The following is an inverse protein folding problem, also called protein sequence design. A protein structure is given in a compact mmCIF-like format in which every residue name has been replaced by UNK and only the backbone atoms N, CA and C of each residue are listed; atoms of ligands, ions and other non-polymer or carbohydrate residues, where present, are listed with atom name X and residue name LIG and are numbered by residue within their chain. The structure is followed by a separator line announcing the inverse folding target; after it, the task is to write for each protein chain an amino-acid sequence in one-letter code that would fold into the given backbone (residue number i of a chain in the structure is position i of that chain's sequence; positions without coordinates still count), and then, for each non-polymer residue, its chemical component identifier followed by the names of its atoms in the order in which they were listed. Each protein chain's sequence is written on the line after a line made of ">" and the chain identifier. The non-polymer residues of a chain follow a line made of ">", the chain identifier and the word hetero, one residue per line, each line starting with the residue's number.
data_IF_385141090173
#
_entry.id   IF_385141090173
#
_cell.length_a   1.000
_cell.length_b   1.000
_cell.length_c   1.000
_cell.angle_alpha   90.00
_cell.angle_beta   90.00
_cell.angle_gamma   90.00
#
_symmetry.space_group_name_H-M   'P 1'
#
loop_
_entity.id
_entity.type
_entity.pdbx_description
1 polymer ?
#
# COMPACT_ATOMS: atom_id res chain seq x y z
N UNK A 1 -29.16 -8.85 -36.50
CA UNK A 1 -28.68 -7.67 -36.35
C UNK A 1 -27.43 -7.61 -35.53
N UNK A 2 -26.76 -8.82 -35.34
CA UNK A 2 -24.97 -9.52 -35.20
C UNK A 2 -24.24 -9.58 -36.08
N UNK A 3 -24.54 -9.74 -37.37
CA UNK A 3 -24.02 -10.35 -38.23
C UNK A 3 -22.77 -9.50 -38.77
N UNK A 4 -23.13 -8.10 -38.73
CA UNK A 4 -22.19 -7.04 -39.35
C UNK A 4 -21.47 -6.03 -37.94
N UNK A 5 -21.48 -6.76 -37.02
CA UNK A 5 -21.21 -5.54 -35.73
C UNK A 5 -19.31 -5.95 -35.67
N UNK A 6 -18.95 -4.28 -35.83
CA UNK A 6 -18.00 -4.75 -35.64
C UNK A 6 -17.24 -4.93 -33.76
N UNK A 7 -16.23 -5.45 -33.58
CA UNK A 7 -15.81 -5.97 -32.40
C UNK A 7 -15.69 -4.85 -31.55
N UNK A 8 -15.95 -3.51 -31.42
CA UNK A 8 -15.85 -2.14 -30.74
C UNK A 8 -17.27 -2.79 -30.32
N UNK A 9 -18.57 -2.67 -31.25
CA UNK A 9 -19.58 -2.71 -31.25
C UNK A 9 -20.09 -3.66 -29.98
N UNK A 10 -19.60 -5.02 -30.59
CA UNK A 10 -19.47 -6.35 -29.68
C UNK A 10 -19.20 -5.96 -28.08
N UNK A 11 -18.09 -5.07 -27.83
CA UNK A 11 -17.71 -5.38 -26.45
C UNK A 11 -18.35 -4.04 -25.63
N UNK A 12 -18.88 -2.96 -26.50
CA UNK A 12 -19.56 -2.32 -25.60
C UNK A 12 -21.17 -2.97 -25.37
N UNK A 13 -21.70 -3.80 -26.16
CA UNK A 13 -22.72 -4.66 -25.48
C UNK A 13 -22.76 -5.37 -24.26
N UNK A 14 -21.16 -5.80 -24.22
CA UNK A 14 -20.87 -6.90 -23.26
C UNK A 14 -20.43 -6.07 -21.97
N UNK A 15 -19.79 -5.08 -22.15
CA UNK A 15 -19.76 -4.18 -20.83
C UNK A 15 -20.38 -4.27 -19.94
N UNK A 16 -21.83 -3.44 -19.81
CA UNK A 16 -23.18 -3.60 -19.39
C UNK A 16 -23.33 -4.96 -17.87
N UNK A 17 -23.29 -6.22 -19.22
CA UNK A 17 -23.44 -7.61 -17.87
C UNK A 17 -22.05 -8.16 -17.68
N UNK A 18 -21.04 -7.89 -17.99
CA UNK A 18 -19.62 -7.74 -17.28
C UNK A 18 -19.71 -7.17 -15.91
N UNK A 19 -19.64 -5.93 -16.14
CA UNK A 19 -19.85 -4.89 -14.99
C UNK A 19 -20.96 -5.27 -13.92
N UNK A 20 -22.07 -5.45 -14.46
CA UNK A 20 -22.92 -6.37 -13.68
C UNK A 20 -22.58 -7.79 -12.61
N UNK A 21 -22.16 -8.70 -13.54
CA UNK A 21 -21.93 -9.68 -13.02
C UNK A 21 -20.79 -10.06 -12.06
N UNK A 22 -20.00 -9.35 -12.69
CA UNK A 22 -18.54 -8.83 -11.40
C UNK A 22 -19.15 -8.14 -10.20
N UNK A 23 -19.97 -6.66 -9.63
CA UNK A 23 -20.47 -6.08 -8.94
C UNK A 23 -20.92 -7.14 -7.72
N UNK A 24 -22.30 -8.52 -8.60
CA UNK A 24 -22.95 -9.45 -7.81
C UNK A 24 -21.72 -10.30 -7.35
N UNK A 25 -20.93 -10.75 -8.48
CA UNK A 25 -19.90 -11.97 -7.55
C UNK A 25 -18.96 -11.10 -6.70
N UNK A 26 -19.03 -10.34 -6.12
CA UNK A 26 -18.21 -9.07 -5.27
C UNK A 26 -18.84 -9.08 -4.27
N UNK A 27 -20.31 -8.94 -4.55
CA UNK A 27 -21.52 -8.63 -3.41
C UNK A 27 -21.35 -10.20 -2.28
N UNK A 28 -21.81 -10.99 -3.47
CA UNK A 28 -21.92 -12.83 -2.58
C UNK A 28 -20.79 -13.08 -1.95
N UNK A 29 -19.43 -12.99 -2.79
CA UNK A 29 -17.91 -13.57 -1.50
C UNK A 29 -17.87 -12.20 -0.40
N UNK A 30 -18.31 -11.10 -0.91
CA UNK A 30 -17.99 -10.14 0.51
C UNK A 30 -19.13 -10.02 1.41
N UNK A 31 -19.77 -10.62 1.71
CA UNK A 31 -20.71 -11.31 2.65
C UNK A 31 -20.42 -11.01 3.93
N UNK A 32 -19.22 -11.80 4.33
CA UNK A 32 -18.00 -11.30 5.69
C UNK A 32 -17.34 -10.36 5.73
N UNK A 33 -17.37 -9.52 4.30
CA UNK A 33 -16.70 -8.63 4.54
C UNK A 33 -17.45 -7.16 4.88
N UNK A 34 -18.94 -7.52 5.11
CA UNK A 34 -19.98 -6.66 4.42
C UNK A 34 -20.25 -5.17 5.40
N UNK A 35 -19.02 -5.21 6.26
CA UNK A 35 -19.30 -3.57 7.07
C UNK A 35 -18.11 -3.19 6.55
N UNK A 36 -17.19 -3.93 5.91
CA UNK A 36 -16.00 -2.70 5.14
C UNK A 36 -16.10 -1.97 3.67
N UNK A 37 -17.01 -3.03 2.68
CA UNK A 37 -17.62 -3.09 1.80
C UNK A 37 -18.73 -1.77 1.14
N UNK A 38 -18.35 -0.91 0.82
CA UNK A 38 -19.75 -0.33 0.62
C UNK A 38 -20.43 -0.67 -0.98
N UNK A 39 -21.00 -0.94 -0.41
CA UNK A 39 -22.16 -1.84 -1.41
C UNK A 39 -22.95 -1.05 -2.24
N UNK A 40 -23.93 -0.26 -1.38
CA UNK A 40 -24.68 0.86 -2.43
C UNK A 40 -23.19 2.09 -3.01
N UNK A 41 -22.11 2.04 -3.07
CA UNK A 41 -21.32 2.78 -3.76
C UNK A 41 -21.08 1.89 -4.77
N UNK A 42 -21.17 0.72 -5.04
CA UNK A 42 -20.38 -0.22 -5.69
C UNK A 42 -21.86 -0.31 -7.09
N UNK A 43 -22.43 -0.98 -6.43
CA UNK A 43 -23.89 -0.80 -6.99
C UNK A 43 -24.56 0.37 -8.18
N UNK A 44 -24.34 1.20 -7.23
CA UNK A 44 -24.64 3.29 -8.12
C UNK A 44 -23.69 3.11 -8.61
N UNK A 45 -22.53 3.22 -8.99
CA UNK A 45 -21.59 3.15 -9.92
C UNK A 45 -21.39 2.36 -10.74
N UNK A 46 -22.19 1.23 -10.86
CA UNK A 46 -22.28 0.29 -12.29
C UNK A 46 -23.26 0.50 -12.42
N UNK A 47 -24.53 0.74 -11.90
CA UNK A 47 -25.95 1.76 -12.81
C UNK A 47 -25.77 2.47 -13.27
N UNK A 48 -24.65 3.71 -12.87
CA UNK A 48 -24.39 4.98 -13.59
C UNK A 48 -23.41 4.74 -14.54
N UNK A 49 -22.80 3.97 -14.73
CA UNK A 49 -21.98 3.54 -15.81
C UNK A 49 -23.15 2.54 -16.69
N UNK A 50 -24.14 1.69 -16.30
CA UNK A 50 -24.42 0.98 -17.38
C UNK A 50 -25.64 2.11 -18.64
N UNK A 51 -26.05 3.49 -17.06
CA UNK A 51 -27.16 4.01 -17.87
C UNK A 51 -26.35 5.28 -18.65
N UNK A 52 -25.72 5.43 -18.33
CA UNK A 52 -24.58 6.72 -19.34
C UNK A 52 -23.90 5.98 -20.48
N UNK A 53 -23.38 4.72 -20.57
CA UNK A 53 -22.92 4.43 -21.82
C UNK A 53 -21.05 4.98 -21.98
N UNK A 54 -20.63 5.80 -20.80
CA UNK A 54 -19.52 6.74 -21.73
C UNK A 54 -18.35 5.45 -20.41
N UNK A 55 -17.34 5.56 -21.15
CA UNK A 55 -16.30 4.67 -20.96
C UNK A 55 -15.49 5.52 -19.55
N UNK A 56 -16.13 6.86 -19.63
CA UNK A 56 -15.35 7.15 -18.03
C UNK A 56 -15.90 6.62 -16.61
N UNK A 57 -17.29 6.92 -17.05
CA UNK A 57 -18.20 6.27 -15.66
C UNK A 57 -17.54 4.92 -15.32
N UNK A 58 -17.70 4.07 -16.74
CA UNK A 58 -16.94 2.66 -16.53
C UNK A 58 -15.67 2.32 -15.90
N UNK A 59 -14.75 3.25 -16.09
CA UNK A 59 -13.04 3.42 -15.64
C UNK A 59 -13.63 4.02 -14.18
N UNK A 60 -14.33 4.56 -13.79
CA UNK A 60 -14.70 4.82 -12.03
C UNK A 60 -15.41 3.51 -10.99
N UNK A 61 -16.14 3.10 -11.86
CA UNK A 61 -16.81 1.88 -11.82
C UNK A 61 -16.02 0.54 -11.60
N UNK A 62 -14.96 0.75 -12.22
CA UNK A 62 -13.83 -0.59 -11.98
C UNK A 62 -12.96 -0.02 -11.25
N UNK A 63 -12.65 1.28 -10.96
CA UNK A 63 -12.01 1.40 -9.75
C UNK A 63 -12.12 1.11 -8.44
N UNK A 64 -13.51 1.28 -8.37
CA UNK A 64 -14.45 0.97 -7.26
C UNK A 64 -14.26 -0.88 -7.04
N UNK A 65 -14.59 -1.35 -8.07
CA UNK A 65 -14.71 -2.81 -8.17
C UNK A 65 -13.40 -3.56 -8.06
N UNK A 66 -12.35 -2.66 -8.43
CA UNK A 66 -10.51 -2.92 -7.44
C UNK A 66 -10.88 -2.74 -6.52
N UNK A 67 -11.20 -1.84 -6.16
CA UNK A 67 -11.10 -1.56 -4.28
C UNK A 67 -11.24 -2.71 -3.74
N UNK A 68 -12.61 -3.09 -3.84
CA UNK A 68 -13.63 -3.79 -3.57
C UNK A 68 -12.85 -5.41 -3.27
N UNK A 69 -12.66 -5.31 -4.76
CA UNK A 69 -11.09 -7.17 -5.06
C UNK A 69 -10.28 -7.18 -3.94
N UNK A 70 -9.27 -5.82 -3.97
CA UNK A 70 -8.36 -5.62 -3.27
C UNK A 70 -8.52 -6.10 -1.52
N UNK A 71 -9.54 -5.37 -1.39
CA UNK A 71 -10.14 -5.94 0.40
C UNK A 71 -10.30 -7.33 0.79
N UNK A 72 -11.28 -8.06 -0.22
CA UNK A 72 -11.48 -9.47 -0.39
C UNK A 72 -10.21 -10.44 -0.54
N UNK A 73 -9.47 -9.83 -1.17
CA UNK A 73 -7.46 -10.54 -1.15
C UNK A 73 -6.79 -10.21 0.00
N UNK A 74 -6.56 -9.51 0.61
CA UNK A 74 -6.66 -9.48 1.91
C UNK A 74 -7.42 -9.88 2.93
N UNK A 75 -8.61 -9.81 2.68
CA UNK A 75 -9.08 -11.00 3.90
C UNK A 75 -9.02 -12.24 3.50
N UNK A 76 -9.14 -12.97 2.11
CA UNK A 76 -8.87 -14.04 2.03
C UNK A 76 -7.58 -14.85 2.55
N UNK A 77 -6.07 -13.91 2.39
CA UNK A 77 -5.07 -14.04 2.53
C UNK A 77 -4.94 -14.35 4.15
N UNK A 78 -5.42 -13.18 4.89
CA UNK A 78 -5.14 -13.12 6.16
C UNK A 78 -6.33 -14.40 6.74
N UNK A 79 -7.33 -14.83 6.17
CA UNK A 79 -8.50 -15.79 6.87
C UNK A 79 -6.88 -17.08 6.92
N UNK A 80 -6.21 -17.48 5.44
CA UNK A 80 -5.57 -18.84 5.27
C UNK A 80 -4.36 -18.68 5.66
N UNK A 81 -3.41 -17.52 6.00
CA UNK A 81 -2.74 -17.39 7.03
C UNK A 81 -3.09 -17.66 8.46
N UNK A 82 -3.97 -17.42 9.06
CA UNK A 82 -4.52 -17.18 10.25
C UNK A 82 -5.09 -18.82 10.88
N UNK A 83 -5.73 -18.89 9.64
CA UNK A 83 -6.57 -20.55 9.76
C UNK A 83 -5.10 -21.40 9.69
N UNK A 84 -4.33 -21.96 10.85
CA UNK A 84 -3.41 -22.27 10.66
C UNK A 84 -4.09 -24.14 11.27
N UNK A 85 -5.04 -24.31 11.71
CA UNK A 85 -5.26 -25.30 12.21
C UNK A 85 -6.84 -25.36 12.25
N UNK A 86 -7.56 -26.86 12.69
CA UNK A 86 -8.88 -26.97 12.47
C UNK A 86 -9.85 -26.08 13.97
N UNK A 87 -10.61 -25.20 13.44
CA UNK A 87 -10.96 -24.23 14.33
C UNK A 87 -12.60 -24.27 14.04
N UNK A 88 -12.64 -24.41 16.04
CA UNK A 88 -14.04 -24.55 15.82
C UNK A 88 -14.87 -23.21 15.33
N UNK A 89 -16.25 -23.74 14.93
CA UNK A 89 -17.71 -22.48 14.79
C UNK A 89 -17.61 -21.31 15.15
N UNK A 90 -16.97 -21.13 16.72
CA UNK A 90 -17.35 -20.09 17.59
C UNK A 90 -16.03 -19.07 17.40
N UNK A 91 -14.31 -20.18 17.50
CA UNK A 91 -13.62 -19.58 17.20
C UNK A 91 -13.44 -18.78 15.78
N UNK A 92 -13.77 -19.07 14.82
CA UNK A 92 -14.49 -18.43 13.43
C UNK A 92 -14.93 -17.29 13.10
N UNK A 93 -15.71 -17.07 13.91
CA UNK A 93 -16.02 -15.55 14.47
C UNK A 93 -15.67 -14.78 15.20
N UNK A 94 -14.83 -15.43 15.94
CA UNK A 94 -14.08 -14.42 16.51
C UNK A 94 -12.78 -14.37 15.41
N UNK A 95 -12.24 -15.10 14.84
CA UNK A 95 -11.36 -15.08 13.81
C UNK A 95 -11.85 -13.91 12.61
N UNK A 96 -13.02 -14.18 12.39
CA UNK A 96 -13.70 -13.24 11.01
C UNK A 96 -13.72 -11.62 11.08
N UNK A 97 -14.12 -11.73 13.06
CA UNK A 97 -13.98 -10.12 13.35
C UNK A 97 -12.66 -9.96 13.64
N UNK A 98 -11.76 -10.44 13.59
CA UNK A 98 -10.76 -9.85 14.18
C UNK A 98 -9.74 -9.62 13.35
N UNK A 99 -9.81 -10.38 12.11
CA UNK A 99 -9.33 -9.62 10.60
C UNK A 99 -10.13 -8.70 10.02
N UNK A 100 -11.30 -8.45 10.41
CA UNK A 100 -12.07 -6.97 9.76
C UNK A 100 -11.35 -6.05 10.85
N UNK A 101 -11.32 -6.24 12.10
CA UNK A 101 -10.67 -5.09 12.63
C UNK A 101 -9.04 -4.95 12.40
N UNK A 102 -8.64 -5.74 11.83
CA UNK A 102 -7.07 -5.74 11.65
C UNK A 102 -6.83 -4.90 9.90
N UNK A 103 -8.39 -5.29 9.06
CA UNK A 103 -8.60 -5.07 7.58
C UNK A 103 -8.73 -3.07 8.28
N UNK A 104 -9.33 -2.86 8.83
CA UNK A 104 -9.78 -1.26 9.35
C UNK A 104 -8.51 -0.47 9.67
N UNK A 105 -8.02 -1.11 10.65
CA UNK A 105 -6.70 -0.65 11.02
C UNK A 105 -6.07 -0.34 10.25
N UNK A 106 -5.68 -0.90 9.31
CA UNK A 106 -4.84 -1.05 8.24
C UNK A 106 -5.07 0.28 7.41
N UNK A 107 -6.27 0.23 6.73
CA UNK A 107 -6.72 1.36 6.13
C UNK A 107 -7.09 2.32 6.57
N UNK A 108 -7.67 2.38 8.39
CA UNK A 108 -7.86 3.94 8.56
C UNK A 108 -6.38 4.55 8.84
N UNK A 109 -5.56 3.73 9.27
CA UNK A 109 -3.98 4.53 8.80
C UNK A 109 -3.75 4.64 7.34
N UNK A 110 -4.01 4.44 6.46
CA UNK A 110 -4.09 5.07 5.27
C UNK A 110 -4.68 6.39 5.00
N UNK A 111 -5.94 6.54 5.49
CA UNK A 111 -6.37 7.68 4.94
C UNK A 111 -6.01 9.35 5.49
N UNK A 112 -5.09 9.01 6.53
CA UNK A 112 -3.99 10.09 7.18
C UNK A 112 -3.28 10.45 6.51
N UNK A 113 -2.80 10.02 5.16
CA UNK A 113 -1.96 10.95 4.48
C UNK A 113 -1.49 10.01 3.20
N UNK A 114 -1.69 10.54 1.86
CA UNK A 114 -1.31 9.83 0.80
C UNK A 114 -1.60 9.08 0.01
N UNK A 115 -2.34 9.91 -1.08
CA UNK A 115 -3.26 8.61 -1.76
C UNK A 115 -2.62 8.33 -2.58
N UNK A 116 -0.66 8.33 -2.43
CA UNK A 116 -0.02 7.98 -3.59
C UNK A 116 1.29 7.35 -3.37
N UNK A 117 1.11 6.61 -2.46
CA UNK A 117 2.37 5.91 -1.65
C UNK A 117 2.09 4.73 -1.39
N UNK A 118 2.23 3.56 -2.57
CA UNK A 118 2.80 2.50 -2.66
C UNK A 118 3.94 2.22 -2.66
N UNK A 119 4.32 2.62 -1.28
CA UNK A 119 6.09 2.23 -1.11
C UNK A 119 6.36 2.26 0.61
N UNK A 120 7.00 1.26 1.14
CA UNK A 120 7.15 1.08 2.18
C UNK A 120 6.87 1.76 3.75
N UNK A 121 6.08 1.04 4.46
CA UNK A 121 6.14 1.24 5.93
C UNK A 121 5.18 -0.44 6.29
N UNK A 122 5.80 -1.28 6.50
CA UNK A 122 5.64 -2.16 7.50
C UNK A 122 5.48 -2.36 8.60
N UNK A 123 5.61 -0.79 9.56
CA UNK A 123 5.55 -0.06 10.28
C UNK A 123 4.55 0.94 9.89
N UNK A 124 3.71 0.56 10.28
CA UNK A 124 2.54 1.76 10.60
C UNK A 124 2.46 2.60 11.82
N UNK A 125 3.54 2.87 12.37
CA UNK A 125 3.94 3.55 13.45
C UNK A 125 5.06 4.44 12.34
N UNK A 126 4.76 5.57 12.17
CA UNK A 126 5.25 6.20 11.77
C UNK A 126 6.88 6.39 12.11
N UNK A 127 7.74 6.10 11.64
CA UNK A 127 9.15 5.66 12.52
C UNK A 127 8.86 7.01 13.13
N UNK A 128 9.17 7.43 14.48
CA UNK A 128 9.76 8.57 15.03
C UNK A 128 10.80 8.93 14.33
N UNK A 129 10.76 10.56 13.75
CA UNK A 129 12.04 10.64 13.38
C UNK A 129 12.90 11.39 14.96
N UNK A 130 13.36 10.51 15.08
CA UNK A 130 13.70 10.63 16.51
C UNK A 130 15.28 11.31 16.45
N UNK A 131 14.76 12.51 15.73
CA UNK A 131 16.47 13.37 15.48
C UNK A 131 16.13 14.79 14.41
N UNK A 132 14.78 15.32 14.72
CA UNK A 132 14.68 16.36 14.46
C UNK A 132 15.67 17.41 14.33
N UNK A 133 15.97 18.70 13.89
CA UNK A 133 16.49 19.40 13.84
C UNK A 133 16.70 19.77 14.82
N UNK A 134 17.59 20.21 16.11
CA UNK A 134 17.60 20.53 17.08
C UNK A 134 17.41 22.13 16.98
N UNK A 135 16.96 22.55 15.53
CA UNK A 135 16.63 23.99 15.42
C UNK A 135 15.13 24.27 15.68
N UNK A 136 14.82 25.62 16.16
CA UNK A 136 13.38 25.61 16.98
C UNK A 136 12.22 25.04 16.14
N UNK A 137 12.56 24.83 14.68
CA UNK A 137 11.16 24.77 13.96
C UNK A 137 10.96 22.83 14.44
N UNK A 138 12.36 22.31 14.55
CA UNK A 138 12.78 20.74 14.60
C UNK A 138 12.21 20.33 15.86
N UNK A 139 12.20 21.56 16.95
CA UNK A 139 11.44 21.30 18.29
C UNK A 139 10.15 21.30 18.50
N UNK A 140 9.65 22.50 17.28
CA UNK A 140 8.08 22.81 17.54
C UNK A 140 7.41 21.32 16.66
N UNK A 141 7.95 20.77 16.24
CA UNK A 141 7.79 19.25 15.09
C UNK A 141 7.35 18.23 15.99
N UNK A 142 8.90 18.67 16.88
CA UNK A 142 8.97 16.68 18.17
C UNK A 142 7.48 17.36 18.81
N UNK A 143 7.51 18.36 19.15
CA UNK A 143 6.16 18.45 20.37
C UNK A 143 4.82 18.43 19.66
N UNK A 144 4.62 18.70 18.34
CA UNK A 144 3.41 18.57 18.13
C UNK A 144 3.54 16.77 17.79
N UNK A 145 4.11 15.97 18.06
CA UNK A 145 4.28 14.48 17.46
C UNK A 145 4.56 13.90 18.14
N UNK A 146 5.14 13.91 19.41
CA UNK A 146 5.31 13.16 20.26
C UNK A 146 3.26 13.33 21.00
N UNK A 147 2.89 12.21 20.49
CA UNK A 147 1.73 11.69 21.31
C UNK A 147 1.69 10.89 22.38
N UNK A 148 1.65 11.22 23.25
CA UNK A 148 1.74 10.12 25.13
C UNK A 148 3.14 10.15 25.14
N UNK A 149 3.32 10.97 26.18
CA UNK A 149 4.07 10.71 27.26
C UNK A 149 4.29 9.69 28.08
N UNK A 150 4.95 7.71 27.12
CA UNK A 150 4.71 7.15 28.25
C UNK A 150 5.72 7.32 29.57
N UNK A 151 4.83 7.23 30.58
CA UNK A 151 5.64 6.81 31.89
C UNK A 151 6.20 5.75 32.22
N UNK A 152 7.95 6.01 32.13
CA UNK A 152 8.82 4.71 32.44
C UNK A 152 9.36 3.90 31.38
N UNK A 153 9.58 4.85 30.40
CA UNK A 153 10.69 4.02 29.30
C UNK A 153 10.72 5.10 27.74
N UNK A 154 12.07 5.89 28.92
CA UNK A 154 12.98 6.26 27.80
C UNK A 154 13.58 5.34 26.94
N UNK A 155 13.39 5.29 25.81
CA UNK A 155 14.97 4.68 25.11
C UNK A 155 15.64 5.74 25.23
N UNK A 156 17.19 5.34 25.22
CA UNK A 156 18.41 6.41 24.90
C UNK A 156 18.64 7.24 24.10
N UNK A 157 18.75 8.63 24.27
CA UNK A 157 18.75 9.51 23.56
C UNK A 157 19.35 8.76 21.73
N UNK A 158 18.92 9.17 20.77
CA UNK A 158 19.56 8.83 19.82
C UNK A 158 21.26 9.32 19.54
N UNK A 159 21.88 8.93 19.45
CA UNK A 159 23.68 8.88 19.11
C UNK A 159 24.51 9.27 18.45
N UNK A 160 23.60 8.66 16.98
CA UNK A 160 24.03 8.38 15.65
C UNK A 160 23.31 8.41 14.49
N UNK A 161 23.46 9.10 13.67
CA UNK A 161 21.88 9.33 12.25
C UNK A 161 23.17 8.10 11.00
N UNK A 162 22.55 7.40 10.96
CA UNK A 162 22.72 6.19 9.67
C UNK A 162 22.00 6.80 8.29
N UNK A 163 22.47 6.98 7.50
CA UNK A 163 22.01 6.75 5.88
C UNK A 163 22.77 5.99 5.15
N UNK A 164 21.71 5.48 3.97
CA UNK A 164 21.78 4.29 3.16
C UNK A 164 21.38 5.02 2.12
N UNK A 165 22.56 5.39 1.26
CA UNK A 165 22.43 6.03 -0.32
C UNK A 165 22.44 4.84 -0.86
N UNK A 166 21.54 4.38 -1.77
CA UNK A 166 21.90 3.58 -3.03
C UNK A 166 21.23 4.05 -4.38
N UNK A 167 22.33 3.79 -5.17
CA UNK A 167 21.87 4.53 -6.51
C UNK A 167 22.81 3.36 -7.91
N UNK A 168 22.26 3.02 -8.83
CA UNK A 168 22.18 2.32 -10.35
C UNK A 168 22.56 3.16 -11.54
N UNK A 169 23.58 3.48 -11.51
CA UNK A 169 23.96 4.78 -13.09
C UNK A 169 25.52 4.18 -12.77
N UNK A 170 25.59 4.09 -14.60
CA UNK A 170 26.94 3.58 -15.63
C UNK A 170 28.39 4.79 -15.09
N UNK A 171 29.24 4.21 -14.69
CA UNK A 171 30.27 5.44 -14.51
C UNK A 171 30.75 5.94 -15.77
N UNK A 172 31.49 6.98 -15.76
CA UNK A 172 31.99 7.98 -17.17
C UNK A 172 32.96 7.10 -18.15
N UNK A 173 32.44 5.89 -18.23
CA UNK A 173 33.70 4.85 -19.06
C UNK A 173 31.97 4.32 -20.03
N UNK A 174 33.04 4.94 -21.08
CA UNK A 174 32.01 4.39 -22.73
C UNK A 174 31.58 3.47 -22.78
N UNK A 175 31.84 2.06 -21.94
CA UNK A 175 31.70 0.57 -21.65
C UNK A 175 31.24 0.43 -20.51
N UNK A 176 30.79 0.88 -19.85
CA UNK A 176 30.65 0.77 -18.48
C UNK A 176 28.87 0.43 -18.05
N UNK A 177 28.89 -0.56 -17.58
CA UNK A 177 27.61 -1.37 -17.08
C UNK A 177 26.67 -0.50 -16.10
N UNK A 178 25.27 -0.38 -16.05
CA UNK A 178 25.01 -0.02 -14.87
C UNK A 178 24.82 -0.99 -13.97
N UNK A 179 26.13 -0.55 -12.75
CA UNK A 179 26.13 -1.49 -11.56
C UNK A 179 25.19 -0.45 -10.08
N UNK A 180 24.81 -1.70 -9.22
CA UNK A 180 24.21 -1.54 -8.27
C UNK A 180 25.39 -0.35 -7.12
N UNK A 181 25.14 0.10 -6.94
CA UNK A 181 26.17 1.16 -5.50
C UNK A 181 25.73 1.80 -4.55
N UNK A 182 26.26 1.40 -3.09
CA UNK A 182 25.56 1.64 -1.76
C UNK A 182 26.84 2.55 -1.27
N UNK A 183 25.91 3.52 -0.81
CA UNK A 183 26.92 4.65 0.85
C UNK A 183 26.52 4.17 1.50
N UNK A 184 27.24 3.96 2.84
CA UNK A 184 26.85 3.88 4.24
C UNK A 184 27.46 5.10 4.97
N UNK A 185 26.47 5.95 5.24
CA UNK A 185 26.47 7.37 6.21
C UNK A 185 26.66 7.35 7.17
N UNK A 186 27.43 7.41 8.52
CA UNK A 186 27.26 7.52 9.54
C UNK A 186 27.43 8.75 10.51
N UNK A 187 26.80 9.42 10.94
CA UNK A 187 27.02 10.87 11.56
C UNK A 187 26.56 10.97 12.90
N UNK A 188 28.16 11.15 13.66
CA UNK A 188 27.67 11.93 14.71
C UNK A 188 27.88 12.85 15.52
N UNK A 189 27.80 14.08 16.73
CA UNK A 189 28.23 15.09 17.04
C UNK A 189 29.62 15.27 16.38
N UNK A 190 30.24 14.69 17.05
CA UNK A 190 32.12 15.14 16.46
C UNK A 190 32.37 14.19 15.77
N UNK A 191 31.94 12.68 14.97
CA UNK A 191 32.67 12.20 13.94
C UNK A 191 31.93 12.02 13.11
N UNK A 192 31.82 11.75 11.64
CA UNK A 192 31.19 11.00 10.63
C UNK A 192 32.14 9.38 10.07
N UNK A 193 31.34 8.35 10.12
CA UNK A 193 32.08 7.33 9.13
C UNK A 193 31.17 7.31 7.49
N UNK A 194 31.89 7.06 6.55
CA UNK A 194 31.54 6.76 5.45
C UNK A 194 32.14 5.71 5.03
N UNK A 195 31.37 4.37 4.25
CA UNK A 195 31.41 3.57 3.85
C UNK A 195 30.66 2.93 2.63
N UNK A 196 31.60 3.02 1.51
CA UNK A 196 31.19 2.61 0.61
C UNK A 196 31.13 1.21 0.40
N UNK A 197 30.18 0.57 -1.25
CA UNK A 197 30.42 -0.88 -1.49
C UNK A 197 30.27 -0.20 -2.81
N UNK A 198 31.30 -0.53 -3.77
CA UNK A 198 31.32 -0.09 -5.30
C UNK A 198 31.96 -1.09 -5.99
N UNK A 199 31.01 -1.37 -7.31
CA UNK A 199 31.52 -2.38 -8.07
C UNK A 199 32.16 -1.75 -9.12
N UNK A 200 33.05 -2.14 -9.74
CA UNK A 200 34.06 -1.61 -10.81
C UNK A 200 34.27 -3.32 -11.61
N UNK A 201 33.94 -2.70 -13.28
CA UNK A 201 34.41 -3.56 -14.18
C UNK A 201 35.88 -3.27 -14.53
N UNK A 202 36.65 -4.52 -14.66
CA UNK A 202 38.11 -4.30 -14.60
C UNK A 202 38.22 -5.03 -16.09
N UNK A 203 39.08 -4.23 -17.05
CA UNK A 203 39.22 -4.56 -18.27
C UNK A 203 40.50 -5.01 -18.65
N UNK A 204 41.11 -6.32 -19.00
CA UNK A 204 42.21 -6.80 -19.47
C UNK A 204 42.56 -6.73 -20.60
N UNK A 205 43.55 -5.31 -20.38
CA UNK A 205 44.45 -5.38 -21.78
C UNK A 205 45.27 -6.49 -21.94
#
# INVERSE_FOLDING_TARGET
>A
MLENANVRQMIELLLPSIFTSAVFQIIEKGKVVRNLLNENLLIASVCRANQSGLQEDYMEALKHIRAAEVLLARYSSLSDKLCAGESNNSEEYNLSKFIISLIEDATSKSYAGSLEGIDHNVISRGVPIFGASDSPIGNAVRSMLERYNVPGGRMPPPTRRQYILRWSVPRSSVNSRVVPQRLFASIEQDEFRLCGSFLEDTVYT
#
